data_IF_302223208207
#
_entry.id   IF_302223208207
#
_cell.length_a   1.000
_cell.length_b   1.000
_cell.length_c   1.000
_cell.angle_alpha   90.00
_cell.angle_beta   90.00
_cell.angle_gamma   90.00
#
_symmetry.space_group_name_H-M   'P 1'
#
loop_
_entity.id
_entity.type
_entity.pdbx_description
1 polymer ?
#
# COMPACT_ATOMS: atom_id res chain seq x y z
N UNK A 1 -1.22 -12.02 -16.16
CA UNK A 1 0.05 -11.97 -15.46
C UNK A 1 0.00 -10.26 -15.03
N UNK A 2 0.81 -9.91 -14.04
CA UNK A 2 0.93 -9.12 -13.05
C UNK A 2 2.53 -8.13 -13.30
N UNK A 3 2.33 -6.88 -12.77
CA UNK A 3 3.38 -6.12 -12.50
C UNK A 3 3.75 -5.92 -11.22
N UNK A 4 4.70 -5.79 -10.61
CA UNK A 4 5.17 -5.51 -9.49
C UNK A 4 5.52 -4.18 -8.90
N UNK A 5 5.42 -3.27 -8.57
CA UNK A 5 6.13 -2.00 -8.08
C UNK A 5 6.49 -1.95 -6.61
N UNK A 6 7.48 -1.57 -6.56
CA UNK A 6 8.01 -0.91 -5.06
C UNK A 6 8.24 0.82 -5.01
N UNK A 7 8.13 1.44 -3.99
CA UNK A 7 8.77 2.39 -3.68
C UNK A 7 8.35 3.02 -2.49
N UNK A 8 9.19 4.26 -1.62
CA UNK A 8 8.93 4.71 -0.53
C UNK A 8 8.03 5.66 -0.67
N UNK A 9 7.30 6.01 0.24
CA UNK A 9 6.28 7.16 0.72
C UNK A 9 6.09 8.22 1.90
N UNK A 10 6.84 9.08 1.83
CA UNK A 10 7.11 9.87 3.03
C UNK A 10 5.63 9.62 3.74
N UNK A 11 6.27 9.66 5.19
CA UNK A 11 4.64 9.77 6.36
C UNK A 11 5.06 11.40 6.34
N UNK A 12 3.28 11.62 6.50
CA UNK A 12 2.62 12.69 6.60
C UNK A 12 3.19 13.27 8.36
N UNK A 13 3.32 12.60 9.11
CA UNK A 13 3.65 12.79 9.98
C UNK A 13 5.02 12.73 10.50
N UNK A 14 5.82 12.19 10.24
CA UNK A 14 7.46 12.64 10.61
C UNK A 14 8.33 12.35 9.73
N UNK A 15 7.84 12.24 8.37
CA UNK A 15 8.91 12.10 7.35
C UNK A 15 9.58 10.89 7.11
N UNK A 16 9.18 10.04 7.73
CA UNK A 16 9.67 8.46 7.67
C UNK A 16 9.08 7.58 6.38
N UNK A 17 10.81 6.85 5.79
CA UNK A 17 9.66 6.40 4.41
C UNK A 17 8.93 5.64 4.82
N UNK A 18 7.84 4.77 4.38
CA UNK A 18 6.92 3.97 4.47
C UNK A 18 7.20 3.09 2.98
N UNK A 19 7.67 1.86 2.92
CA UNK A 19 7.97 0.96 2.06
C UNK A 19 6.42 0.49 1.89
N UNK A 20 6.34 0.36 0.29
CA UNK A 20 4.76 0.17 -0.31
C UNK A 20 5.10 -0.52 -1.20
N UNK A 21 4.42 -1.86 -1.58
CA UNK A 21 4.23 -2.96 -3.07
C UNK A 21 3.10 -2.47 -3.29
N UNK A 22 2.86 -2.57 -4.78
CA UNK A 22 2.13 -2.88 -5.31
C UNK A 22 2.04 -3.54 -6.47
N UNK A 23 1.06 -4.04 -6.75
CA UNK A 23 0.96 -5.28 -7.56
C UNK A 23 0.12 -4.91 -8.85
N UNK A 24 -0.15 -4.63 -10.08
CA UNK A 24 -1.00 -3.96 -11.06
C UNK A 24 -1.47 -4.96 -12.17
N UNK A 25 -2.50 -5.28 -12.41
CA UNK A 25 -3.31 -6.18 -13.68
C UNK A 25 -2.49 -5.94 -14.67
N UNK A 26 -1.97 -6.80 -15.73
CA UNK A 26 -1.30 -6.04 -16.90
C UNK A 26 -2.52 -5.81 -18.13
N UNK A 27 -3.88 -5.91 -17.61
CA UNK A 27 -4.90 -5.71 -18.80
C UNK A 27 -5.76 -4.44 -17.51
N UNK A 28 -6.19 -3.79 -18.83
CA UNK A 28 -6.93 -2.29 -18.84
C UNK A 28 -8.90 -2.92 -18.87
N UNK A 29 -9.70 -2.24 -18.34
CA UNK A 29 -10.09 -1.68 -17.43
C UNK A 29 -9.61 -2.27 -15.94
N UNK A 30 -9.10 -1.60 -14.92
CA UNK A 30 -9.22 -1.87 -13.15
C UNK A 30 -10.40 -2.34 -12.59
N UNK A 31 -10.68 -3.18 -12.20
CA UNK A 31 -12.75 -3.73 -11.32
C UNK A 31 -12.17 -2.87 -10.37
N UNK A 32 -10.78 -2.53 -9.46
CA UNK A 32 -11.16 -1.76 -8.22
C UNK A 32 -9.24 -1.44 -7.68
N UNK A 33 -9.57 -1.10 -6.65
CA UNK A 33 -8.03 -0.46 -5.97
C UNK A 33 -8.27 -1.57 -4.70
N UNK A 34 -7.27 -2.31 -4.13
CA UNK A 34 -7.54 -3.14 -2.50
C UNK A 34 -6.27 -2.33 -2.65
N UNK A 35 -6.77 -1.88 -0.99
CA UNK A 35 -5.48 -1.25 0.02
C UNK A 35 -5.22 -2.45 1.02
N UNK A 36 -4.13 -3.13 1.41
CA UNK A 36 -4.41 -4.11 2.58
C UNK A 36 -3.61 -3.44 3.51
N UNK A 37 -3.76 -3.62 4.67
CA UNK A 37 -3.25 -3.49 5.93
C UNK A 37 -2.82 -4.34 6.85
N UNK A 38 -1.29 -4.64 7.02
CA UNK A 38 -1.25 -5.96 7.31
C UNK A 38 -0.83 -5.77 9.13
N UNK A 39 -1.16 -7.27 9.98
CA UNK A 39 -1.24 -7.08 11.51
C UNK A 39 0.28 -6.52 11.82
N UNK A 40 0.36 -6.73 13.36
CA UNK A 40 1.34 -6.50 14.12
C UNK A 40 2.44 -7.75 13.83
N UNK A 41 3.83 -7.49 13.73
CA UNK A 41 4.58 -8.16 13.73
C UNK A 41 4.90 -9.03 12.14
N UNK A 42 4.12 -8.15 11.57
CA UNK A 42 3.97 -8.91 9.85
C UNK A 42 4.81 -7.86 8.95
N UNK A 43 4.99 -8.61 7.69
CA UNK A 43 5.40 -7.36 7.10
C UNK A 43 4.64 -7.70 5.21
N UNK A 44 4.53 -6.91 4.71
CA UNK A 44 4.42 -6.73 2.98
C UNK A 44 4.10 -8.20 2.44
N UNK A 45 5.58 -8.03 2.24
CA UNK A 45 5.68 -9.66 1.06
C UNK A 45 5.16 -10.54 1.73
N UNK A 46 4.51 -10.48 2.64
CA UNK A 46 3.70 -11.89 2.83
C UNK A 46 2.45 -12.16 2.50
N UNK A 47 1.90 -11.10 1.80
CA UNK A 47 0.23 -10.85 1.12
C UNK A 47 0.77 -10.95 0.07
N UNK A 48 1.96 -11.21 -0.54
CA UNK A 48 2.28 -10.92 -2.32
C UNK A 48 1.69 -12.32 -2.90
N UNK A 49 1.33 -13.22 -2.40
CA UNK A 49 0.45 -14.38 -3.42
C UNK A 49 -1.08 -13.86 -3.26
N UNK A 50 -1.81 -13.43 -2.12
CA UNK A 50 -2.71 -13.07 -2.26
C UNK A 50 -3.05 -11.50 -3.54
N UNK A 51 -2.30 -10.98 -3.35
CA UNK A 51 -1.97 -9.78 -3.52
C UNK A 51 -2.36 -10.16 -5.69
N UNK A 52 -1.13 -10.91 -6.20
CA UNK A 52 -1.23 -12.18 -7.50
C UNK A 52 -2.49 -12.49 -7.92
N UNK A 53 -3.21 -13.34 -6.83
CA UNK A 53 -4.73 -13.45 -6.97
C UNK A 53 -5.59 -12.57 -7.24
N UNK A 54 -5.59 -11.55 -6.20
CA UNK A 54 -6.36 -10.51 -6.69
C UNK A 54 -6.36 -9.31 -8.15
N UNK A 55 -4.87 -9.17 -8.54
CA UNK A 55 -4.63 -9.16 -9.85
C UNK A 55 -5.11 -9.80 -11.00
N UNK A 56 -4.63 -10.99 -11.19
CA UNK A 56 -5.56 -11.78 -12.23
C UNK A 56 -6.86 -11.76 -12.14
N UNK A 57 -7.33 -10.77 -11.07
CA UNK A 57 -9.00 -10.98 -11.26
C UNK A 57 -9.53 -9.38 -11.54
N UNK A 58 -8.32 -8.37 -12.20
CA UNK A 58 -8.45 -7.14 -12.23
C UNK A 58 -8.52 -5.97 -11.40
N UNK A 59 -7.55 -6.73 -9.86
CA UNK A 59 -7.67 -5.73 -9.33
C UNK A 59 -6.60 -4.70 -9.39
N UNK A 60 -6.23 -3.48 -8.30
CA UNK A 60 -4.89 -3.10 -8.20
C UNK A 60 -4.59 -3.59 -6.73
N UNK A 61 -3.84 -4.34 -6.48
CA UNK A 61 -3.47 -4.46 -4.70
C UNK A 61 -2.59 -3.72 -4.54
N UNK A 62 -2.31 -2.62 -3.14
CA UNK A 62 -1.35 -2.14 -2.53
C UNK A 62 -1.49 -2.47 -1.26
N UNK A 63 -0.16 -2.48 -0.39
CA UNK A 63 0.16 -3.27 1.02
C UNK A 63 1.64 -2.43 0.94
N UNK A 64 1.95 -1.67 2.42
CA UNK A 64 2.83 -1.33 2.95
C UNK A 64 3.30 -1.52 4.29
N UNK A 65 4.54 -1.34 4.59
CA UNK A 65 4.99 -2.09 6.30
C UNK A 65 4.83 -0.64 7.05
N UNK A 66 4.01 -1.13 7.74
CA UNK A 66 3.74 -0.94 9.05
C UNK A 66 5.09 0.29 9.21
N UNK A 67 4.88 1.82 9.94
CA UNK A 67 6.42 1.98 10.86
C UNK A 67 6.84 0.99 11.41
N UNK A 68 8.45 1.15 12.02
CA UNK A 68 8.95 -0.22 12.63
C UNK A 68 8.73 -1.64 12.05
N UNK A 69 8.28 -1.47 10.67
CA UNK A 69 8.13 -2.84 10.32
C UNK A 69 8.96 -3.22 9.11
N UNK A 70 9.03 -3.96 8.51
CA UNK A 70 10.24 -4.48 7.36
C UNK A 70 10.99 -3.88 7.10
N UNK A 71 10.65 -2.86 5.61
CA UNK A 71 11.25 -1.97 5.10
C UNK A 71 11.45 -0.17 5.71
N UNK A 72 9.93 -0.33 6.58
CA UNK A 72 9.50 0.81 7.12
C UNK A 72 10.04 1.61 8.20
N UNK A 73 11.75 1.00 8.57
CA UNK A 73 12.54 1.65 9.72
C UNK A 73 13.70 2.57 9.28
N UNK A 74 14.15 3.52 9.81
CA UNK A 74 15.34 3.99 9.64
C UNK A 74 16.69 2.99 9.44
N UNK A 75 16.65 1.84 10.67
CA UNK A 75 17.86 0.89 10.62
C UNK A 75 17.20 0.01 11.29
N UNK A 76 17.65 -1.04 11.28
CA UNK A 76 17.52 -3.13 11.42
C UNK A 76 17.35 -3.12 12.57
N UNK A 77 18.03 -2.17 13.68
CA UNK A 77 18.13 -1.68 14.51
C UNK A 77 16.32 -1.28 15.76
N UNK A 78 15.63 -0.83 14.96
CA UNK A 78 14.57 -0.43 14.84
C UNK A 78 13.27 -0.90 15.00
N UNK A 79 13.47 -2.22 14.15
CA UNK A 79 12.41 -3.49 14.01
C UNK A 79 11.36 -3.62 15.30
N UNK A 80 10.02 -2.77 15.46
CA UNK A 80 9.39 -2.92 16.45
C UNK A 80 8.96 -1.36 16.99
N UNK A 81 9.85 -0.55 16.94
CA UNK A 81 9.92 0.90 17.49
C UNK A 81 8.82 1.93 15.80
N UNK A 82 8.38 2.08 17.10
CA UNK A 82 6.96 3.43 16.12
C UNK A 82 7.45 4.44 15.87
N UNK A 83 8.50 4.80 16.13
CA UNK A 83 8.98 6.55 15.79
C UNK A 83 8.15 7.61 16.96
N UNK A 84 7.00 7.00 18.19
CA UNK A 84 6.44 8.17 18.21
C UNK A 84 5.11 7.98 17.60
N UNK A 85 4.56 9.03 17.63
CA UNK A 85 3.28 9.45 17.25
C UNK A 85 1.96 8.18 16.94
N UNK A 86 2.49 7.39 18.01
CA UNK A 86 1.42 6.01 18.12
C UNK A 86 0.56 5.67 16.90
N UNK A 87 -0.56 5.41 17.23
CA UNK A 87 -2.19 5.35 16.68
C UNK A 87 -2.04 5.84 15.31
N UNK A 88 -2.26 7.34 15.81
CA UNK A 88 -2.34 8.69 14.97
C UNK A 88 -1.09 8.23 13.70
N UNK A 89 0.16 8.47 13.73
CA UNK A 89 1.37 7.93 12.87
C UNK A 89 0.50 7.19 11.62
N UNK A 90 0.22 5.69 12.55
CA UNK A 90 0.19 4.72 11.98
C UNK A 90 -1.51 4.84 10.87
N UNK A 91 -2.15 5.71 11.50
CA UNK A 91 -3.06 6.08 10.49
C UNK A 91 -3.16 6.81 9.34
N UNK A 92 -2.30 8.10 10.19
CA UNK A 92 -1.77 9.33 8.91
C UNK A 92 -0.68 8.34 8.09
N UNK A 93 -0.07 7.24 8.10
CA UNK A 93 0.58 6.55 7.25
C UNK A 93 -0.52 6.12 6.31
N UNK A 94 -1.31 5.04 6.50
CA UNK A 94 -2.39 4.35 5.64
C UNK A 94 -3.22 5.00 4.66
N UNK A 95 -3.49 6.56 5.75
CA UNK A 95 -4.47 7.52 4.72
C UNK A 95 -2.93 8.15 3.20
N UNK A 96 -1.30 8.25 3.92
CA UNK A 96 -1.13 9.09 2.38
C UNK A 96 -0.48 8.03 1.65
N UNK A 97 -0.59 6.61 2.07
CA UNK A 97 -0.47 5.48 0.83
C UNK A 97 -1.50 5.39 0.31
N UNK A 98 -2.91 5.58 1.15
CA UNK A 98 -4.25 5.37 -0.19
C UNK A 98 -4.11 7.06 -0.92
N UNK A 99 -4.06 7.57 -0.72
CA UNK A 99 -3.95 8.64 -1.28
C UNK A 99 -2.86 8.88 -2.87
N UNK A 100 -2.05 8.65 -2.46
CA UNK A 100 -0.96 8.75 -3.21
C UNK A 100 -0.92 7.68 -4.31
N UNK A 101 -1.61 6.76 -4.09
CA UNK A 101 -1.58 5.22 -4.44
C UNK A 101 -3.01 5.46 -5.61
N UNK A 102 -3.76 6.12 -5.64
CA UNK A 102 -5.06 6.93 -5.84
C UNK A 102 -4.94 7.53 -7.43
N UNK A 103 -3.57 8.49 -6.35
CA UNK A 103 -3.34 9.85 -7.28
C UNK A 103 -2.74 8.96 -8.81
N UNK A 104 -1.70 7.88 -8.54
CA UNK A 104 -0.67 7.77 -9.53
C UNK A 104 -1.73 6.94 -10.27
N UNK A 105 -2.44 5.89 -9.83
CA UNK A 105 -3.29 5.17 -10.91
C UNK A 105 -4.12 6.07 -11.75
N UNK A 106 -4.81 6.76 -11.45
CA UNK A 106 -5.46 8.05 -12.27
C UNK A 106 -4.60 8.89 -13.16
N UNK A 107 -3.44 9.08 -12.70
CA UNK A 107 -2.16 9.40 -13.50
C UNK A 107 -2.08 9.00 -15.16
N UNK A 108 -2.05 7.23 -14.44
CA UNK A 108 -1.54 6.12 -15.48
C UNK A 108 -2.27 5.84 -16.48
N UNK A 109 -4.08 6.31 -15.80
CA UNK A 109 -5.36 5.30 -16.59
C UNK A 109 -6.05 6.92 -16.46
N UNK A 110 -5.85 7.97 -17.11
CA UNK A 110 -6.51 8.86 -16.48
C UNK A 110 -8.24 8.90 -17.48
N UNK A 111 -8.45 8.41 -18.33
CA UNK A 111 -9.41 7.72 -19.11
C UNK A 111 -10.08 6.93 -18.54
N UNK A 112 -9.46 6.53 -17.63
CA UNK A 112 -10.36 5.48 -16.87
C UNK A 112 -10.66 5.35 -15.42
N UNK A 113 -10.06 7.15 -14.70
CA UNK A 113 -10.31 7.44 -13.56
C UNK A 113 -11.57 7.64 -12.56
N UNK A 114 -12.89 7.42 -13.73
CA UNK A 114 -14.30 7.39 -13.30
C UNK A 114 -14.71 5.84 -12.61
N UNK A 115 -13.92 4.94 -13.73
CA UNK A 115 -14.50 4.09 -13.02
C UNK A 115 -13.88 3.35 -11.62
N UNK A 116 -12.37 4.15 -11.56
CA UNK A 116 -11.26 3.75 -10.01
C UNK A 116 -11.98 4.76 -9.20
N UNK A 117 -12.43 5.52 -9.15
CA UNK A 117 -12.94 6.40 -8.13
C UNK A 117 -14.12 5.81 -7.29
N UNK A 118 -13.84 5.53 -6.33
CA UNK A 118 -15.19 4.71 -5.23
C UNK A 118 -14.68 3.32 -5.18
N UNK A 119 -14.07 3.04 -5.66
CA UNK A 119 -13.96 1.24 -5.99
C UNK A 119 -12.02 1.17 -4.71
N UNK A 120 -12.11 2.11 -3.68
CA UNK A 120 -11.09 1.68 -2.87
C UNK A 120 -11.18 0.95 -1.89
N UNK A 121 -11.19 0.29 -1.78
CA UNK A 121 -11.32 -1.04 -0.27
C UNK A 121 -9.96 -0.79 0.08
N UNK A 122 -9.94 -0.77 1.82
CA UNK A 122 -9.41 -1.21 2.48
C UNK A 122 -9.55 -2.09 3.44
N UNK A 123 -8.37 -3.52 3.56
CA UNK A 123 -8.70 -4.72 4.25
C UNK A 123 -7.60 -4.58 5.41
N UNK A 124 -8.20 -5.20 6.59
CA UNK A 124 -7.20 -5.06 7.54
C UNK A 124 -7.10 -6.53 7.60
N UNK A 125 -5.83 -6.89 7.95
CA UNK A 125 -5.32 -8.42 7.74
C UNK A 125 -4.64 -9.04 9.19
N UNK A 126 -5.04 -9.28 10.17
CA UNK A 126 -4.34 -9.76 11.04
C UNK A 126 -4.39 -11.33 11.43
#
# INVERSE_FOLDING_TARGET
>A
MSAKYEAYIESEADGLDISVLAVVPDETPYRGILQLVHGMSEYKERYLPFMEYMAKRGYVCVIHDHRGHGKSVRAMDDLGYMYGGGADAILKDIEVVNREMHQQLTAWVPWQSGLLQGIMMTAWIC
#
